data_IF_953920697925
#
_entry.id   IF_953920697925
#
_cell.length_a   1.000
_cell.length_b   1.000
_cell.length_c   1.000
_cell.angle_alpha   90.00
_cell.angle_beta   90.00
_cell.angle_gamma   90.00
#
_symmetry.space_group_name_H-M   'P 1'
#
loop_
_entity.id
_entity.type
_entity.pdbx_description
1 polymer ?
#
# COMPACT_ATOMS: atom_id res chain seq x y z
N UNK A 1 -75.94 -14.91 -4.63
CA UNK A 1 -75.07 -14.68 -5.90
C UNK A 1 -74.01 -13.95 -5.88
N UNK A 2 -73.89 -12.89 -6.04
CA UNK A 2 -73.18 -11.99 -6.14
C UNK A 2 -71.73 -11.99 -5.79
N UNK A 3 -71.89 -12.37 -4.30
CA UNK A 3 -70.12 -12.24 -3.87
C UNK A 3 -69.42 -13.56 -3.73
N UNK A 4 -69.94 -14.62 -4.39
CA UNK A 4 -69.28 -15.86 -4.78
C UNK A 4 -68.59 -15.49 -6.56
N UNK A 5 -69.00 -14.69 -6.93
CA UNK A 5 -68.61 -14.02 -8.58
C UNK A 5 -67.06 -13.24 -8.23
N UNK A 6 -67.28 -11.87 -6.93
CA UNK A 6 -66.60 -11.69 -6.96
C UNK A 6 -64.77 -11.83 -6.10
N UNK A 7 -65.06 -13.14 -5.38
CA UNK A 7 -63.95 -14.13 -4.91
C UNK A 7 -63.74 -14.42 -5.92
N UNK A 8 -64.30 -15.06 -6.50
CA UNK A 8 -63.43 -16.15 -8.27
C UNK A 8 -63.28 -15.11 -9.34
N UNK A 9 -63.08 -13.51 -8.85
CA UNK A 9 -62.52 -12.87 -10.34
C UNK A 9 -61.70 -12.19 -9.42
N UNK A 10 -61.97 -11.67 -8.15
CA UNK A 10 -60.52 -11.59 -7.46
C UNK A 10 -59.16 -12.64 -7.57
N UNK A 11 -59.63 -13.79 -7.07
CA UNK A 11 -57.94 -15.30 -7.33
C UNK A 11 -58.12 -15.26 -8.88
N UNK A 12 -58.59 -15.10 -10.03
CA UNK A 12 -58.41 -15.17 -10.99
C UNK A 12 -57.27 -13.87 -11.18
N UNK A 13 -57.75 -12.62 -10.97
CA UNK A 13 -56.51 -11.46 -11.12
C UNK A 13 -55.89 -11.57 -10.45
N UNK A 14 -55.16 -12.64 -9.19
CA UNK A 14 -54.44 -12.31 -8.60
C UNK A 14 -53.55 -13.65 -8.79
N UNK A 15 -53.84 -14.70 -9.66
CA UNK A 15 -53.28 -15.77 -10.40
C UNK A 15 -52.67 -15.22 -11.38
N UNK A 16 -53.93 -14.02 -12.33
CA UNK A 16 -52.50 -13.62 -13.36
C UNK A 16 -51.48 -12.32 -13.24
N UNK A 17 -51.67 -11.84 -12.26
CA UNK A 17 -50.54 -10.94 -12.23
C UNK A 17 -49.19 -11.65 -10.85
N UNK A 18 -49.46 -13.28 -10.60
CA UNK A 18 -48.61 -13.78 -10.39
C UNK A 18 -48.01 -14.66 -11.49
N UNK A 19 -48.74 -15.13 -12.54
CA UNK A 19 -47.86 -15.88 -14.03
C UNK A 19 -47.26 -14.65 -14.62
N UNK A 20 -47.57 -13.06 -14.50
CA UNK A 20 -46.85 -11.80 -15.43
C UNK A 20 -45.92 -11.62 -14.83
N UNK A 21 -45.88 -11.81 -13.12
CA UNK A 21 -44.22 -11.77 -12.69
C UNK A 21 -42.97 -12.98 -12.53
N UNK A 22 -43.38 -13.73 -13.17
CA UNK A 22 -42.65 -14.70 -13.63
C UNK A 22 -42.00 -14.57 -15.07
N UNK A 23 -42.33 -14.12 -15.40
CA UNK A 23 -42.42 -13.49 -17.00
C UNK A 23 -41.32 -12.52 -17.69
N UNK A 24 -41.16 -11.32 -16.72
CA UNK A 24 -40.32 -10.42 -16.58
C UNK A 24 -38.71 -10.70 -17.62
N UNK A 25 -38.52 -10.49 -18.10
CA UNK A 25 -36.85 -10.43 -18.22
C UNK A 25 -36.24 -9.75 -17.64
N UNK A 26 -35.02 -11.01 -16.86
CA UNK A 26 -34.52 -10.46 -15.45
C UNK A 26 -33.49 -9.34 -16.59
N UNK A 27 -33.10 -8.48 -16.53
CA UNK A 27 -32.14 -7.82 -16.86
C UNK A 27 -30.67 -8.29 -16.38
N UNK A 28 -30.36 -8.80 -17.06
CA UNK A 28 -28.75 -9.36 -16.91
C UNK A 28 -27.93 -8.12 -16.45
N UNK A 29 -27.48 -8.49 -15.35
CA UNK A 29 -26.33 -7.32 -15.11
C UNK A 29 -25.13 -7.92 -15.82
N UNK A 30 -24.27 -7.43 -16.49
CA UNK A 30 -23.15 -7.89 -17.20
C UNK A 30 -22.55 -8.69 -16.32
N UNK A 31 -22.04 -9.81 -16.84
CA UNK A 31 -20.94 -10.50 -16.18
C UNK A 31 -19.44 -9.73 -16.76
N UNK A 32 -19.01 -9.49 -15.40
CA UNK A 32 -17.61 -8.64 -15.15
C UNK A 32 -16.62 -9.46 -16.11
N UNK A 33 -16.61 -10.64 -16.04
CA UNK A 33 -15.51 -11.57 -16.69
C UNK A 33 -16.04 -11.47 -18.46
N UNK A 34 -17.69 -11.22 -19.00
CA UNK A 34 -17.64 -10.85 -20.13
C UNK A 34 -17.18 -9.49 -20.57
N UNK A 35 -17.63 -8.57 -19.51
CA UNK A 35 -17.25 -7.23 -19.50
C UNK A 35 -15.52 -7.16 -20.04
N UNK A 36 -14.83 -7.53 -19.27
CA UNK A 36 -13.56 -7.71 -19.17
C UNK A 36 -13.43 -8.37 -20.38
N UNK A 37 -13.55 -9.63 -20.58
CA UNK A 37 -13.56 -10.25 -22.03
C UNK A 37 -13.79 -9.22 -22.89
N UNK A 38 -14.21 -8.71 -23.41
CA UNK A 38 -15.02 -7.49 -24.28
C UNK A 38 -13.81 -6.45 -24.52
N UNK A 39 -13.66 -6.03 -23.23
CA UNK A 39 -12.48 -5.46 -23.21
C UNK A 39 -10.90 -5.65 -23.92
N UNK A 40 -10.51 -6.33 -23.40
CA UNK A 40 -9.24 -7.48 -24.13
C UNK A 40 -9.43 -7.70 -25.54
N UNK A 41 -10.61 -8.35 -26.04
CA UNK A 41 -10.68 -8.30 -27.33
C UNK A 41 -11.01 -6.90 -28.38
N UNK A 42 -11.28 -5.69 -27.72
CA UNK A 42 -11.05 -4.38 -28.40
C UNK A 42 -9.78 -4.14 -28.40
N UNK A 43 -8.97 -4.16 -27.46
CA UNK A 43 -7.23 -4.08 -27.34
C UNK A 43 -6.85 -4.77 -28.13
N UNK A 44 -6.90 -5.66 -28.77
CA UNK A 44 -6.54 -7.23 -29.74
C UNK A 44 -6.80 -6.52 -31.20
N UNK A 45 -8.04 -6.45 -31.54
CA UNK A 45 -8.44 -5.64 -32.64
C UNK A 45 -7.86 -4.10 -33.02
N UNK A 46 -8.02 -3.35 -31.82
CA UNK A 46 -6.67 -2.28 -31.98
C UNK A 46 -5.07 -2.60 -32.67
N UNK A 47 -4.63 -3.37 -31.94
CA UNK A 47 -3.22 -4.11 -32.72
C UNK A 47 -2.80 -4.71 -34.21
N UNK A 48 -4.16 -5.77 -34.42
CA UNK A 48 -4.35 -6.14 -35.47
C UNK A 48 -4.57 -4.78 -36.68
N UNK A 49 -5.24 -3.99 -36.21
CA UNK A 49 -5.75 -2.60 -37.14
C UNK A 49 -4.47 -1.78 -37.40
N UNK A 50 -3.14 -1.73 -36.73
CA UNK A 50 -2.07 -1.34 -36.70
C UNK A 50 -1.14 -2.09 -37.39
N UNK A 51 -0.94 -3.35 -37.52
CA UNK A 51 -0.38 -4.41 -38.04
C UNK A 51 -0.78 -4.14 -39.70
N UNK A 52 -1.70 -3.32 -39.99
CA UNK A 52 -2.31 -3.63 -41.78
C UNK A 52 -1.70 -2.27 -42.28
N UNK A 53 -1.03 -1.85 -42.05
CA UNK A 53 -0.35 -0.25 -42.50
C UNK A 53 1.43 -0.99 -43.41
N UNK A 54 -0.04 -1.37 -44.66
CA UNK A 54 1.12 -1.62 -45.89
C UNK A 54 2.80 -1.28 -45.94
N UNK A 55 3.47 -2.55 -45.70
CA UNK A 55 5.08 -2.31 -46.70
C UNK A 55 5.16 -2.05 -48.16
N UNK A 56 5.83 -1.13 -48.76
CA UNK A 56 5.55 -1.07 -50.18
C UNK A 56 6.16 -2.31 -50.66
N UNK A 57 5.64 -3.18 -52.09
CA UNK A 57 5.91 -3.98 -52.28
C UNK A 57 6.93 -3.61 -53.85
N UNK A 58 7.56 -4.07 -53.66
CA UNK A 58 8.81 -4.48 -54.92
C UNK A 58 8.51 -5.22 -55.65
N UNK A 59 7.80 -5.22 -57.27
CA UNK A 59 7.49 -5.87 -58.51
C UNK A 59 8.73 -6.65 -58.10
N UNK A 60 8.51 -8.03 -58.73
CA UNK A 60 9.00 -9.15 -59.04
C UNK A 60 9.23 -8.87 -60.60
N UNK A 61 9.94 -8.91 -61.10
CA UNK A 61 9.96 -8.74 -62.56
C UNK A 61 10.58 -10.49 -63.16
N UNK A 62 9.97 -10.77 -63.89
CA UNK A 62 9.84 -12.01 -64.83
C UNK A 62 11.22 -12.95 -65.15
N UNK A 63 11.12 -14.25 -65.43
CA UNK A 63 12.16 -15.32 -65.55
C UNK A 63 12.95 -15.05 -67.21
N UNK A 64 13.98 -14.04 -67.58
CA UNK A 64 14.54 -14.15 -68.59
C UNK A 64 15.61 -15.96 -68.61
N UNK A 65 15.89 -16.19 -69.69
CA UNK A 65 16.75 -17.91 -69.39
C UNK A 65 18.29 -17.29 -69.24
N UNK A 66 18.66 -18.50 -68.45
CA UNK A 66 19.87 -18.49 -67.77
C UNK A 66 21.10 -18.69 -68.82
N UNK A 67 22.19 -16.97 -68.71
CA UNK A 67 22.87 -17.33 -69.25
C UNK A 67 24.31 -17.57 -68.62
N UNK A 68 25.19 -18.66 -69.06
CA UNK A 68 26.25 -18.86 -68.53
C UNK A 68 27.22 -18.00 -68.32
N UNK A 69 27.55 -17.67 -67.09
CA UNK A 69 28.96 -16.41 -66.15
C UNK A 69 29.63 -17.50 -65.88
N UNK A 70 31.10 -17.63 -66.58
CA UNK A 70 32.35 -17.31 -66.03
C UNK A 70 32.41 -17.65 -64.60
N UNK A 71 33.40 -18.13 -64.04
CA UNK A 71 33.55 -18.26 -62.49
C UNK A 71 34.09 -16.84 -62.14
N UNK A 72 33.65 -15.92 -61.27
CA UNK A 72 34.60 -15.03 -60.35
C UNK A 72 35.38 -15.70 -59.49
N UNK A 73 36.47 -15.14 -59.24
CA UNK A 73 37.51 -15.03 -58.35
C UNK A 73 36.70 -14.64 -57.17
N UNK A 74 36.95 -15.41 -56.16
CA UNK A 74 36.25 -14.70 -54.60
C UNK A 74 37.33 -14.29 -54.21
N UNK A 75 37.07 -12.83 -53.39
CA UNK A 75 37.72 -12.16 -52.46
C UNK A 75 37.13 -12.67 -51.38
N UNK A 76 38.14 -12.71 -50.15
CA UNK A 76 38.16 -13.46 -48.70
C UNK A 76 37.03 -12.34 -47.76
N UNK A 77 36.18 -12.64 -47.14
CA UNK A 77 35.51 -12.27 -46.87
C UNK A 77 35.77 -11.74 -45.03
N UNK A 78 36.17 -9.72 -44.77
CA UNK A 78 36.94 -10.08 -43.48
C UNK A 78 36.37 -11.47 -42.52
N UNK A 79 37.38 -10.77 -41.52
CA UNK A 79 36.40 -11.71 -40.00
C UNK A 79 35.49 -11.09 -39.01
N UNK A 80 34.23 -11.90 -38.76
CA UNK A 80 33.71 -11.94 -37.92
C UNK A 80 33.86 -12.08 -36.74
N UNK A 81 34.24 -11.07 -35.97
CA UNK A 81 35.07 -10.92 -34.53
C UNK A 81 33.33 -11.73 -33.71
N UNK A 82 33.65 -12.65 -33.51
CA UNK A 82 33.10 -13.56 -32.40
C UNK A 82 33.14 -13.42 -31.28
N UNK A 83 32.45 -12.06 -30.05
CA UNK A 83 32.83 -11.59 -28.77
C UNK A 83 32.61 -13.07 -28.10
N UNK A 84 33.79 -13.25 -27.50
CA UNK A 84 33.05 -14.68 -26.76
C UNK A 84 32.97 -14.11 -25.26
N UNK A 85 31.88 -14.67 -24.46
CA UNK A 85 30.93 -14.45 -23.99
C UNK A 85 31.87 -14.30 -22.37
N UNK A 86 32.27 -13.18 -21.97
CA UNK A 86 32.83 -12.83 -20.66
C UNK A 86 32.97 -13.53 -19.63
N UNK A 87 32.49 -14.46 -18.91
CA UNK A 87 32.17 -14.79 -17.98
C UNK A 87 32.95 -14.62 -16.66
N UNK A 88 32.41 -14.09 -15.51
CA UNK A 88 33.25 -13.69 -14.58
C UNK A 88 32.36 -14.58 -12.91
N UNK A 89 32.95 -14.82 -12.10
CA UNK A 89 32.53 -15.56 -10.86
C UNK A 89 31.63 -14.41 -10.01
N UNK A 90 32.01 -13.23 -9.78
CA UNK A 90 30.98 -12.43 -9.06
C UNK A 90 31.06 -11.35 -10.44
N UNK A 91 29.28 -11.47 -10.63
CA UNK A 91 28.77 -10.51 -11.49
C UNK A 91 27.67 -10.38 -11.56
N UNK A 92 27.10 -8.80 -11.00
CA UNK A 92 25.97 -8.63 -10.55
C UNK A 92 24.89 -7.68 -11.79
N UNK A 93 23.66 -8.35 -11.73
CA UNK A 93 23.02 -6.97 -13.02
C UNK A 93 21.99 -6.75 -11.99
N UNK A 94 21.86 -5.48 -12.08
CA UNK A 94 20.74 -4.29 -11.61
C UNK A 94 19.48 -4.99 -12.63
N UNK A 95 18.06 -5.47 -11.55
CA UNK A 95 17.12 -5.51 -11.78
C UNK A 95 16.01 -4.85 -12.02
N UNK A 96 15.72 -3.59 -10.45
CA UNK A 96 14.67 -2.62 -10.43
C UNK A 96 15.26 -2.14 -8.91
N UNK A 97 14.70 -0.84 -8.91
CA UNK A 97 14.56 -0.41 -7.39
C UNK A 97 12.86 -1.37 -6.95
N UNK A 98 12.90 -1.60 -5.84
CA UNK A 98 11.56 -2.63 -5.19
C UNK A 98 11.35 -1.16 -4.52
N UNK A 99 11.62 -0.19 -3.87
CA UNK A 99 11.18 1.19 -2.69
C UNK A 99 11.95 2.22 -3.11
N UNK A 100 11.61 3.00 -3.27
CA UNK A 100 11.67 4.40 -3.62
C UNK A 100 12.70 4.46 -4.86
N UNK A 101 11.83 4.41 -5.96
CA UNK A 101 12.64 4.49 -7.29
C UNK A 101 13.53 6.01 -7.45
N UNK A 102 14.05 5.89 -8.58
CA UNK A 102 14.86 7.16 -8.88
C UNK A 102 14.32 8.61 -8.38
N UNK A 103 14.34 9.48 -7.78
CA UNK A 103 13.73 10.65 -7.60
C UNK A 103 12.75 10.80 -6.27
N UNK A 104 12.85 9.41 -6.11
CA UNK A 104 11.47 10.03 -4.96
C UNK A 104 11.76 11.20 -3.74
N UNK A 105 10.55 11.67 -3.45
CA UNK A 105 10.46 12.68 -2.35
C UNK A 105 10.48 12.54 -1.06
N UNK A 106 11.65 12.83 -0.28
CA UNK A 106 11.56 12.18 1.34
C UNK A 106 11.40 14.04 2.05
N UNK A 107 10.95 13.48 3.22
CA UNK A 107 11.37 14.85 4.70
C UNK A 107 12.26 14.42 4.67
N UNK A 108 12.76 15.80 5.62
CA UNK A 108 14.31 16.01 6.13
C UNK A 108 13.86 14.55 7.63
N UNK A 109 14.98 14.21 7.72
CA UNK A 109 15.35 12.96 8.82
C UNK A 109 14.07 12.19 8.70
N UNK A 110 13.66 11.86 7.52
CA UNK A 110 12.65 10.40 7.34
C UNK A 110 13.59 9.07 7.26
N UNK A 111 13.41 8.13 8.42
CA UNK A 111 13.74 6.87 8.59
C UNK A 111 13.17 6.41 6.90
N UNK A 112 13.74 5.94 6.18
CA UNK A 112 13.38 4.84 4.82
C UNK A 112 14.04 3.47 4.45
N UNK A 113 13.36 2.13 4.15
CA UNK A 113 14.07 1.21 3.84
C UNK A 113 14.19 0.93 2.11
N UNK A 114 15.61 1.26 1.80
CA UNK A 114 15.62 1.06 0.34
C UNK A 114 15.83 -0.72 0.10
N UNK A 115 14.85 -0.87 -0.96
CA UNK A 115 15.34 -2.33 -1.52
C UNK A 115 15.27 -2.37 -2.78
N UNK A 116 16.84 -2.92 -3.66
CA UNK A 116 17.18 -3.34 -4.66
C UNK A 116 16.91 -4.67 -4.92
N UNK A 117 16.04 -4.99 -5.99
CA UNK A 117 16.36 -6.17 -6.75
C UNK A 117 17.83 -6.80 -7.68
N UNK A 118 18.24 -7.14 -7.22
CA UNK A 118 19.62 -7.76 -7.90
C UNK A 118 19.99 -8.93 -8.38
N UNK A 119 20.73 -9.30 -9.50
CA UNK A 119 20.63 -10.62 -10.25
C UNK A 119 21.85 -11.05 -9.99
N UNK A 120 22.08 -12.43 -9.87
CA UNK A 120 23.09 -12.58 -9.94
C UNK A 120 23.62 -14.12 -11.36
N UNK A 121 24.19 -12.92 -12.44
CA UNK A 121 25.24 -13.28 -13.42
C UNK A 121 26.23 -13.79 -13.98
N UNK A 122 26.85 -14.28 -12.32
CA UNK A 122 28.30 -14.62 -12.30
C UNK A 122 27.90 -16.23 -12.81
N UNK A 123 29.37 -16.85 -11.90
CA UNK A 123 29.22 -17.96 -11.78
C UNK A 123 29.22 -18.96 -10.76
N UNK A 124 29.81 -17.86 -9.58
CA UNK A 124 29.55 -17.93 -8.36
C UNK A 124 28.42 -18.01 -7.78
N UNK A 125 28.02 -18.66 -6.43
CA UNK A 125 27.00 -18.78 -5.82
C UNK A 125 27.35 -18.10 -4.66
N UNK A 126 26.40 -16.46 -4.56
CA UNK A 126 26.80 -15.57 -3.33
C UNK A 126 25.94 -16.41 -1.94
N UNK A 127 26.68 -16.00 -0.80
CA UNK A 127 26.67 -16.64 0.58
C UNK A 127 26.32 -15.58 1.25
N UNK A 128 25.83 -15.78 2.84
CA UNK A 128 26.08 -15.20 3.60
C UNK A 128 26.73 -14.19 4.22
N UNK A 129 28.21 -14.85 3.73
CA UNK A 129 29.45 -14.18 3.75
C UNK A 129 29.83 -12.91 2.48
N UNK A 130 28.79 -12.67 1.78
CA UNK A 130 28.89 -11.17 0.88
C UNK A 130 27.84 -10.65 1.72
N UNK A 131 28.47 -9.38 1.27
CA UNK A 131 27.29 -7.95 1.70
C UNK A 131 27.14 -6.85 1.00
N UNK A 132 26.51 -6.55 0.87
CA UNK A 132 26.02 -5.21 0.35
C UNK A 132 27.03 -3.74 1.13
N UNK A 133 27.32 -3.08 0.56
CA UNK A 133 28.51 -2.01 0.99
C UNK A 133 27.94 -0.63 0.52
N UNK A 134 28.10 0.07 0.89
CA UNK A 134 28.34 1.89 0.61
C UNK A 134 29.37 2.01 0.16
N UNK A 135 30.11 2.68 -0.85
CA UNK A 135 31.16 3.20 -1.33
C UNK A 135 31.20 4.66 -1.81
N UNK A 136 30.27 5.54 -1.95
CA UNK A 136 30.38 6.82 -2.23
C UNK A 136 29.23 7.66 -2.34
N UNK A 137 29.12 9.06 -2.59
CA UNK A 137 28.15 9.81 -2.35
C UNK A 137 27.52 9.81 -1.06
N UNK A 138 25.95 10.23 -0.92
CA UNK A 138 25.77 10.96 0.17
C UNK A 138 25.64 9.13 0.74
N UNK A 139 25.82 9.42 1.91
CA UNK A 139 25.76 7.89 2.76
C UNK A 139 23.97 7.82 3.37
N UNK A 140 23.37 8.74 3.50
CA UNK A 140 21.84 8.51 4.49
C UNK A 140 21.82 7.89 5.28
N UNK A 141 23.53 7.73 6.40
CA UNK A 141 23.24 6.86 7.14
C UNK A 141 23.44 5.52 6.99
N UNK A 142 23.11 4.78 6.21
CA UNK A 142 23.60 3.58 5.21
C UNK A 142 25.07 2.76 6.52
N UNK A 143 24.74 1.60 6.69
CA UNK A 143 25.72 0.76 7.67
C UNK A 143 26.73 0.15 6.57
N UNK A 144 27.43 -0.11 7.52
CA UNK A 144 29.15 -0.61 6.66
C UNK A 144 28.49 -1.36 5.69
N UNK A 145 27.95 -2.19 6.32
CA UNK A 145 27.71 -3.47 5.41
C UNK A 145 26.17 -4.20 5.81
N UNK A 146 25.58 -4.99 4.80
CA UNK A 146 24.51 -5.27 5.21
C UNK A 146 24.78 -6.72 4.68
N UNK A 147 24.87 -7.83 5.45
CA UNK A 147 24.96 -9.05 4.75
C UNK A 147 23.68 -9.92 4.05
N UNK A 148 23.53 -10.31 3.05
CA UNK A 148 23.40 -11.11 2.27
C UNK A 148 22.37 -12.09 3.24
N UNK A 149 20.76 -12.49 3.05
CA UNK A 149 20.53 -13.86 3.63
C UNK A 149 20.34 -14.42 2.68
N UNK A 150 20.65 -15.82 3.04
CA UNK A 150 21.00 -16.90 2.42
C UNK A 150 21.83 -17.48 1.42
N UNK A 151 21.68 -18.17 0.50
CA UNK A 151 22.27 -18.67 -0.87
C UNK A 151 21.23 -17.67 -2.44
N UNK A 152 22.34 -17.09 -3.07
CA UNK A 152 21.75 -16.57 -4.34
C UNK A 152 22.70 -17.37 -5.46
N UNK A 153 22.28 -18.65 -6.14
CA UNK A 153 23.30 -19.32 -7.32
C UNK A 153 22.86 -18.20 -8.73
N UNK A 154 23.55 -18.73 -9.36
CA UNK A 154 23.95 -18.18 -10.97
C UNK A 154 22.37 -18.27 -11.11
N UNK A 155 21.67 -17.14 -11.96
CA UNK A 155 20.21 -16.64 -12.66
C UNK A 155 19.67 -16.26 -11.18
N UNK A 156 20.15 -16.25 -10.52
CA UNK A 156 18.92 -16.23 -9.20
C UNK A 156 18.35 -14.38 -9.27
N UNK A 157 17.54 -14.26 -8.53
CA UNK A 157 17.47 -13.08 -7.46
C UNK A 157 17.61 -12.88 -6.26
N UNK A 158 17.95 -11.45 -6.04
CA UNK A 158 17.74 -11.57 -4.57
C UNK A 158 17.67 -9.81 -4.24
N UNK A 159 16.77 -9.72 -3.04
CA UNK A 159 16.42 -8.31 -2.86
C UNK A 159 16.98 -7.85 -1.38
N UNK A 160 17.36 -6.85 -1.78
CA UNK A 160 18.33 -5.94 -0.03
C UNK A 160 18.08 -5.30 0.40
N UNK A 161 17.24 -5.11 1.45
CA UNK A 161 16.70 -4.06 1.90
C UNK A 161 17.70 -3.46 2.93
N UNK A 162 17.61 -1.53 2.57
CA UNK A 162 18.67 -1.25 3.52
C UNK A 162 18.24 -0.36 3.95
N UNK A 163 18.23 0.13 5.86
CA UNK A 163 17.35 1.15 6.71
C UNK A 163 18.39 2.30 6.20
N UNK A 164 18.11 3.22 6.03
CA UNK A 164 18.45 4.57 5.36
C UNK A 164 17.89 5.98 6.00
N UNK A 165 18.61 6.87 6.49
CA UNK A 165 18.11 8.39 7.20
C UNK A 165 18.18 9.56 6.07
N UNK A 166 16.83 9.89 5.84
CA UNK A 166 17.43 11.29 4.22
C UNK A 166 17.93 12.19 5.47
N UNK A 167 18.70 13.06 4.73
CA UNK A 167 19.15 14.41 5.06
C UNK A 167 18.40 15.13 5.92
N UNK A 168 19.13 15.81 6.87
CA UNK A 168 18.64 17.12 7.06
C UNK A 168 18.10 18.46 6.62
N UNK A 169 18.39 18.04 5.32
CA UNK A 169 18.23 19.58 4.45
C UNK A 169 17.62 19.36 3.21
N UNK A 170 17.03 20.11 2.50
CA UNK A 170 16.65 20.43 1.02
C UNK A 170 17.68 20.30 -0.26
N UNK A 171 17.55 18.89 -0.88
CA UNK A 171 18.46 19.50 -1.97
C UNK A 171 18.24 17.44 -2.51
N UNK A 172 19.23 17.15 -3.79
CA UNK A 172 18.61 16.08 -4.27
C UNK A 172 19.89 15.30 -3.68
N UNK A 173 20.26 14.12 -3.40
CA UNK A 173 20.97 13.08 -2.75
C UNK A 173 20.96 11.62 -3.23
N UNK A 174 22.26 11.30 -3.28
CA UNK A 174 22.62 10.06 -4.09
C UNK A 174 23.72 9.17 -3.80
N UNK A 175 23.21 7.75 -3.00
CA UNK A 175 24.65 7.08 -2.60
C UNK A 175 24.50 5.91 -3.11
N UNK A 176 26.11 5.98 -3.44
CA UNK A 176 26.15 4.53 -4.33
C UNK A 176 26.96 3.54 -3.86
N UNK A 177 26.15 2.51 -4.09
CA UNK A 177 26.57 1.06 -3.55
C UNK A 177 27.06 -0.58 -4.45
N UNK A 178 27.86 -1.17 -3.86
CA UNK A 178 28.14 -1.89 -4.28
C UNK A 178 28.21 -3.57 -3.79
N UNK A 179 28.34 -4.67 -3.72
CA UNK A 179 28.43 -5.81 -3.37
C UNK A 179 29.94 -6.21 -2.82
N UNK A 180 30.05 -7.11 -2.14
CA UNK A 180 31.00 -7.16 -1.52
C UNK A 180 31.38 -8.69 -1.29
N UNK A 181 32.85 -9.75 -1.85
CA UNK A 181 32.36 -11.52 -1.84
C UNK A 181 33.21 -11.40 -0.35
N UNK A 182 33.12 -12.79 0.01
CA UNK A 182 33.78 -13.39 0.75
C UNK A 182 35.19 -12.77 1.76
N UNK A 183 35.82 -12.75 0.38
CA UNK A 183 37.30 -12.26 0.49
C UNK A 183 37.26 -10.87 0.41
N UNK A 184 36.69 -9.98 0.72
CA UNK A 184 36.55 -8.29 0.84
C UNK A 184 36.76 -7.52 -0.35
N UNK A 185 36.13 -8.31 -1.90
CA UNK A 185 35.96 -7.66 -3.15
C UNK A 185 34.89 -7.38 -3.23
N UNK A 186 35.57 -5.84 -4.07
CA UNK A 186 33.94 -5.55 -4.69
C UNK A 186 34.32 -6.10 -6.24
N UNK A 187 32.49 -6.02 -6.27
CA UNK A 187 31.79 -5.91 -7.68
C UNK A 187 30.52 -5.50 -7.58
N UNK A 188 30.01 -5.00 -8.72
CA UNK A 188 28.93 -4.71 -8.94
C UNK A 188 28.31 -4.93 -10.48
N UNK A 189 27.51 -4.06 -11.01
CA UNK A 189 26.71 -4.19 -12.42
C UNK A 189 27.57 -3.91 -13.03
N UNK A 190 26.50 -4.41 -14.69
CA UNK A 190 27.41 -4.12 -15.89
C UNK A 190 28.35 -4.79 -16.40
N UNK A 191 28.82 -4.15 -17.97
CA UNK A 191 29.44 -5.07 -18.38
C UNK A 191 31.13 -5.77 -17.58
N UNK A 192 31.57 -5.12 -16.82
CA UNK A 192 32.56 -5.10 -16.37
C UNK A 192 32.45 -5.71 -14.71
N UNK A 193 31.03 -5.85 -14.23
CA UNK A 193 31.08 -6.16 -12.89
C UNK A 193 31.63 -5.14 -12.05
N UNK A 194 31.86 -3.37 -12.15
CA UNK A 194 32.35 -2.64 -11.48
C UNK A 194 31.56 -1.31 -11.33
N UNK A 195 30.10 -1.47 -12.07
CA UNK A 195 29.61 -0.29 -11.81
C UNK A 195 28.41 -0.27 -10.48
N UNK A 196 28.39 0.79 -9.70
CA UNK A 196 27.68 0.61 -8.94
C UNK A 196 26.56 1.11 -9.45
N UNK A 197 25.69 0.73 -8.14
CA UNK A 197 23.95 0.76 -8.24
C UNK A 197 23.90 2.28 -7.36
N UNK A 198 22.78 2.79 -6.91
CA UNK A 198 22.60 3.88 -6.57
C UNK A 198 20.91 4.13 -5.33
N UNK A 199 21.11 4.95 -4.30
CA UNK A 199 20.08 5.36 -3.93
C UNK A 199 19.60 7.13 -4.86
N UNK A 200 18.63 7.50 -5.06
CA UNK A 200 18.64 8.98 -5.84
C UNK A 200 17.57 9.36 -4.97
N UNK A 201 17.36 10.03 -3.75
CA UNK A 201 16.03 11.16 -3.04
C UNK A 201 16.49 12.14 -3.85
N UNK A 202 15.15 13.30 -3.74
CA UNK A 202 15.28 14.74 -3.61
C UNK A 202 14.46 15.11 -2.06
N UNK A 203 15.00 15.30 -1.40
CA UNK A 203 14.59 15.68 -0.07
C UNK A 203 14.08 17.75 0.28
N UNK A 204 12.56 17.64 0.21
CA UNK A 204 12.19 18.36 0.51
C UNK A 204 11.44 18.95 1.79
N UNK A 205 11.57 19.81 2.43
CA UNK A 205 11.21 20.25 4.14
C UNK A 205 11.34 19.15 5.05
N UNK A 206 10.30 19.87 5.68
CA UNK A 206 10.27 18.54 6.78
C UNK A 206 9.05 17.75 6.74
N UNK A 207 8.75 16.16 6.81
CA UNK A 207 7.54 15.65 6.73
C UNK A 207 7.71 14.72 8.05
N UNK A 208 6.34 14.80 8.39
CA UNK A 208 5.52 14.47 9.54
C UNK A 208 4.66 13.14 9.00
N UNK A 209 4.21 11.99 9.92
CA UNK A 209 2.71 11.58 9.54
C UNK A 209 1.69 12.20 10.01
N UNK A 210 0.84 12.72 9.04
CA UNK A 210 -0.47 13.39 9.41
C UNK A 210 -0.89 12.67 10.16
N UNK A 211 -1.04 11.30 9.27
CA UNK A 211 -1.82 10.34 9.67
C UNK A 211 -1.53 8.68 9.44
N UNK A 212 -1.73 8.24 10.41
CA UNK A 212 -1.09 6.81 10.09
C UNK A 212 -2.17 5.56 9.74
N UNK A 213 -2.36 4.82 8.69
CA UNK A 213 -3.98 4.30 8.87
C UNK A 213 -3.27 3.11 9.38
N UNK A 214 -2.26 1.99 9.34
CA UNK A 214 -1.90 1.15 9.92
C UNK A 214 -2.09 1.02 11.63
N UNK A 215 -1.59 1.88 12.64
CA UNK A 215 -1.78 2.22 14.12
C UNK A 215 -2.84 2.73 14.35
N UNK A 216 -3.69 3.24 13.18
CA UNK A 216 -5.39 3.85 13.78
C UNK A 216 -6.38 2.85 12.96
N UNK A 217 -6.08 1.53 12.93
CA UNK A 217 -6.91 0.60 11.65
C UNK A 217 -8.21 0.62 11.84
N UNK A 218 -8.30 0.29 13.65
CA UNK A 218 -9.50 0.26 14.28
C UNK A 218 -10.33 2.20 14.38
N UNK A 219 -9.76 2.94 13.88
CA UNK A 219 -10.33 4.13 13.13
C UNK A 219 -12.13 3.78 11.85
N UNK A 220 -11.28 2.97 11.27
CA UNK A 220 -11.96 3.06 10.46
C UNK A 220 -13.02 1.51 10.42
N UNK A 221 -14.17 1.55 9.96
CA UNK A 221 -15.42 0.58 9.99
C UNK A 221 -15.19 -0.44 8.07
N UNK A 222 -15.03 -1.41 9.03
CA UNK A 222 -14.68 -2.76 8.29
C UNK A 222 -15.58 -3.26 7.86
N UNK A 223 -16.07 -3.67 6.73
CA UNK A 223 -17.53 -4.37 5.91
C UNK A 223 -16.78 -5.79 5.01
N UNK A 224 -17.76 -6.25 4.91
CA UNK A 224 -17.43 -7.38 3.36
C UNK A 224 -17.94 -7.36 2.46
N UNK A 225 -19.23 -6.48 2.64
CA UNK A 225 -20.54 -6.36 1.85
C UNK A 225 -21.36 -6.63 2.14
N UNK A 226 -21.53 -7.43 3.30
CA UNK A 226 -22.87 -8.17 4.12
C UNK A 226 -22.39 -8.09 5.47
N UNK A 227 -21.79 -7.92 5.92
CA UNK A 227 -21.78 -7.99 7.88
C UNK A 227 -20.71 -6.36 8.00
N UNK A 228 -20.69 -5.78 9.19
CA UNK A 228 -19.97 -4.90 9.64
C UNK A 228 -18.88 -6.27 10.36
N UNK A 229 -17.71 -6.07 10.02
CA UNK A 229 -16.38 -7.01 10.54
C UNK A 229 -15.99 -6.18 12.10
N UNK A 230 -15.53 -7.22 13.43
CA UNK A 230 -15.03 -6.26 14.74
C UNK A 230 -13.65 -5.70 14.08
N UNK A 231 -13.30 -4.72 14.92
CA UNK A 231 -11.39 -4.59 14.81
C UNK A 231 -10.75 -4.47 16.35
N UNK A 232 -10.16 -5.25 16.65
CA UNK A 232 -8.99 -5.95 15.81
C UNK A 232 -9.96 -7.14 15.77
N UNK A 233 -9.90 -7.37 14.37
CA UNK A 233 -10.04 -9.31 13.55
C UNK A 233 -10.00 -10.26 14.44
N UNK A 234 -10.78 -11.06 13.87
CA UNK A 234 -9.98 -12.65 14.64
C UNK A 234 -8.92 -13.40 12.99
N UNK A 235 -8.00 -13.63 13.75
CA UNK A 235 -6.87 -14.23 12.84
C UNK A 235 -7.63 -15.65 12.46
N UNK A 236 -8.00 -16.00 11.55
CA UNK A 236 -8.62 -17.00 10.69
C UNK A 236 -10.37 -17.02 10.24
N UNK A 237 -10.50 -15.62 10.93
CA UNK A 237 -12.09 -15.71 10.60
C UNK A 237 -12.39 -15.53 9.00
N UNK A 238 -13.09 -16.31 8.63
CA UNK A 238 -13.82 -16.71 6.96
C UNK A 238 -15.05 -15.60 6.56
N UNK A 239 -14.63 -14.56 7.46
CA UNK A 239 -15.89 -13.33 7.17
C UNK A 239 -14.98 -12.01 6.93
N UNK A 240 -13.23 -12.69 6.68
CA UNK A 240 -12.78 -11.39 6.69
C UNK A 240 -12.52 -10.50 8.03
N UNK A 241 -11.05 -10.40 8.23
CA UNK A 241 -10.46 -9.73 9.40
C UNK A 241 -9.66 -8.54 8.46
N UNK A 242 -9.42 -7.62 9.42
CA UNK A 242 -8.28 -6.42 9.64
C UNK A 242 -7.45 -6.66 10.91
N UNK A 243 -6.17 -6.93 10.83
CA UNK A 243 -5.22 -6.26 12.10
C UNK A 243 -4.14 -5.96 11.82
N UNK A 244 -3.32 -5.38 12.82
CA UNK A 244 -2.20 -5.23 12.60
C UNK A 244 -0.72 -5.86 12.84
N UNK A 245 0.19 -5.65 12.12
CA UNK A 245 1.25 -6.71 12.21
C UNK A 245 2.67 -6.05 12.23
N UNK A 246 3.24 -5.88 14.10
CA UNK A 246 3.94 -5.07 13.77
C UNK A 246 5.51 -6.03 13.48
N UNK A 247 6.33 -4.70 12.18
CA UNK A 247 7.37 -5.45 11.64
C UNK A 247 7.02 -6.62 10.75
N UNK A 248 6.04 -6.88 9.89
CA UNK A 248 5.96 -7.94 9.18
C UNK A 248 7.01 -8.21 8.28
N UNK A 249 7.38 -9.26 7.83
CA UNK A 249 7.94 -9.48 6.42
C UNK A 249 7.20 -8.96 4.81
N UNK A 250 8.34 -9.15 4.26
CA UNK A 250 7.90 -8.81 2.62
C UNK A 250 7.73 -10.29 2.24
N UNK A 251 7.34 -10.49 1.29
CA UNK A 251 7.03 -12.40 0.48
C UNK A 251 8.96 -12.64 0.67
N UNK A 252 9.72 -11.41 0.08
CA UNK A 252 11.40 -12.17 0.06
C UNK A 252 12.22 -12.33 1.22
N UNK A 253 10.76 -11.96 2.09
CA UNK A 253 11.20 -12.67 3.82
C UNK A 253 12.04 -11.17 4.78
N UNK A 254 12.33 -10.37 4.10
CA UNK A 254 13.25 -9.08 4.53
C UNK A 254 12.21 -8.59 5.42
N UNK A 255 12.49 -7.84 6.94
CA UNK A 255 11.43 -7.32 7.17
C UNK A 255 11.42 -5.39 6.82
N UNK A 256 10.23 -5.16 6.61
CA UNK A 256 9.40 -4.07 6.20
C UNK A 256 9.96 -2.99 7.34
N UNK A 257 10.45 -2.75 8.45
CA UNK A 257 10.76 -1.72 9.53
C UNK A 257 9.51 -0.67 10.06
N UNK A 258 8.27 -1.55 9.36
CA UNK A 258 7.26 -0.47 9.71
C UNK A 258 5.86 -1.45 10.12
N UNK A 259 5.17 -0.65 10.73
CA UNK A 259 3.53 -1.46 10.99
C UNK A 259 3.08 -1.52 9.88
N UNK A 260 2.31 -3.39 9.98
CA UNK A 260 1.61 -3.40 8.62
C UNK A 260 0.13 -3.52 8.89
N UNK A 261 -0.47 -3.35 8.06
CA UNK A 261 -2.36 -3.74 8.51
C UNK A 261 -2.81 -4.89 7.49
N UNK A 262 -3.02 -6.07 8.26
CA UNK A 262 -2.99 -7.06 7.19
C UNK A 262 -4.63 -7.25 7.07
N UNK A 263 -4.70 -6.92 5.91
CA UNK A 263 -6.48 -7.05 5.58
C UNK A 263 -6.70 -8.32 5.03
N UNK A 264 -7.70 -9.49 5.55
CA UNK A 264 -7.81 -10.34 4.36
C UNK A 264 -9.33 -10.56 4.36
N UNK A 265 -9.90 -10.91 2.84
CA UNK A 265 -10.65 -10.71 2.35
C UNK A 265 -11.61 -12.09 3.21
N UNK A 266 -13.33 -11.50 3.32
CA UNK A 266 -13.63 -12.81 3.27
C UNK A 266 -14.08 -13.95 2.13
N UNK A 267 -13.76 -15.37 2.93
CA UNK A 267 -13.74 -16.48 2.15
C UNK A 267 -14.70 -17.01 1.16
N UNK A 268 -14.58 -15.97 0.13
CA UNK A 268 -15.59 -16.71 -1.27
C UNK A 268 -15.30 -16.08 -2.14
N UNK A 269 -15.26 -16.67 -3.32
CA UNK A 269 -14.70 -16.58 -4.75
C UNK A 269 -15.05 -15.13 -4.94
N UNK A 270 -14.28 -14.36 -5.04
CA UNK A 270 -14.13 -12.71 -5.47
C UNK A 270 -14.45 -12.11 -4.02
N UNK A 271 -14.47 -12.40 -2.68
CA UNK A 271 -14.44 -12.17 -1.23
C UNK A 271 -14.12 -11.02 -1.74
N UNK A 272 -14.50 -9.85 -0.64
CA UNK A 272 -13.47 -8.96 -0.05
C UNK A 272 -13.80 -8.29 1.08
N UNK A 273 -12.91 -7.28 1.69
CA UNK A 273 -13.06 -6.76 2.69
C UNK A 273 -12.67 -5.03 2.47
N UNK A 274 -13.37 -4.09 2.99
CA UNK A 274 -13.34 -2.67 2.82
C UNK A 274 -12.97 -2.27 4.04
N UNK A 275 -12.04 -1.72 4.61
CA UNK A 275 -12.30 -0.26 5.56
C UNK A 275 -12.71 1.12 5.05
N UNK A 276 -13.29 1.70 5.45
CA UNK A 276 -13.90 3.44 5.71
C UNK A 276 -13.53 3.94 6.70
N UNK A 277 -12.29 4.87 6.47
CA UNK A 277 -11.92 5.27 7.51
C UNK A 277 -12.50 7.01 7.54
N UNK A 278 -12.98 7.58 9.16
CA UNK A 278 -12.84 8.66 9.31
C UNK A 278 -12.56 10.07 7.94
N UNK A 279 -13.01 10.46 8.10
CA UNK A 279 -12.58 11.94 6.95
C UNK A 279 -11.13 12.46 7.76
N UNK A 280 -9.98 12.74 6.75
CA UNK A 280 -9.01 13.30 7.00
C UNK A 280 -8.62 14.89 6.21
N UNK A 281 -8.63 15.66 6.64
CA UNK A 281 -8.48 16.96 6.18
C UNK A 281 -6.79 17.12 5.46
N UNK A 282 -7.17 17.08 3.93
CA UNK A 282 -6.02 16.99 3.07
C UNK A 282 -5.32 18.35 3.07
N UNK A 283 -4.03 18.51 3.08
CA UNK A 283 -3.28 19.92 2.98
C UNK A 283 -2.12 19.56 1.81
N UNK A 284 -1.96 20.66 1.19
CA UNK A 284 -0.93 21.02 0.22
C UNK A 284 -0.24 20.10 0.48
N UNK A 285 0.63 19.41 -0.46
CA UNK A 285 1.51 18.46 -0.60
C UNK A 285 1.45 17.07 0.04
N UNK A 286 0.64 16.75 0.60
CA UNK A 286 0.18 15.94 1.37
C UNK A 286 0.21 14.81 0.48
N UNK A 287 1.12 13.62 0.92
CA UNK A 287 1.38 12.18 0.31
C UNK A 287 0.73 11.21 0.27
N UNK A 288 0.32 10.13 0.04
CA UNK A 288 -0.05 8.93 0.28
C UNK A 288 0.74 8.28 0.38
N UNK A 289 1.96 7.40 0.94
CA UNK A 289 2.70 6.42 0.97
C UNK A 289 2.42 4.67 1.80
N UNK A 290 2.65 3.43 1.00
CA UNK A 290 2.40 2.37 1.25
C UNK A 290 3.45 1.79 0.44
N UNK A 291 3.41 0.23 0.72
CA UNK A 291 4.21 -0.88 0.30
C UNK A 291 2.72 -1.71 0.01
N UNK A 292 2.47 -2.60 -1.00
CA UNK A 292 1.36 -3.73 -1.35
C UNK A 292 2.02 -5.05 -1.23
N UNK A 293 2.14 -6.27 -0.37
CA UNK A 293 2.73 -7.42 -0.32
C UNK A 293 1.53 -8.25 0.16
N UNK A 294 1.54 -9.31 -0.60
CA UNK A 294 1.32 -10.56 0.66
C UNK A 294 2.11 -11.42 1.76
N UNK A 295 1.72 -11.43 2.90
CA UNK A 295 2.26 -11.77 3.97
C UNK A 295 3.16 -13.21 3.53
N UNK A 296 4.59 -12.69 4.09
CA UNK A 296 5.26 -13.79 4.08
C UNK A 296 4.86 -15.41 4.34
N UNK A 297 5.18 -16.48 3.54
CA UNK A 297 4.55 -17.76 3.36
C UNK A 297 3.48 -18.02 3.06
N UNK A 298 2.58 -16.96 2.10
CA UNK A 298 1.06 -17.11 2.01
C UNK A 298 1.45 -17.15 -0.12
N UNK A 299 1.61 -18.55 -0.33
CA UNK A 299 2.12 -18.76 -1.61
C UNK A 299 1.17 -19.19 -2.57
N UNK A 300 -0.39 -18.88 -1.94
CA UNK A 300 -1.71 -19.38 -2.89
C UNK A 300 -2.18 -17.61 -2.48
N UNK A 301 -1.89 -16.55 -2.16
CA UNK A 301 -2.32 -15.29 -2.13
C UNK A 301 -1.79 -14.64 -3.38
N UNK A 302 -3.40 -14.56 -3.49
CA UNK A 302 -3.60 -13.61 -5.29
C UNK A 302 -4.57 -12.75 -4.68
N UNK A 303 -4.36 -11.43 -5.13
CA UNK A 303 -5.52 -9.91 -4.28
C UNK A 303 -5.13 -9.04 -5.51
N UNK A 304 -6.77 -8.30 -5.20
CA UNK A 304 -6.21 -7.07 -5.99
C UNK A 304 -6.69 -5.74 -4.75
N UNK A 305 -5.27 -4.95 -4.57
CA UNK A 305 -5.68 -3.64 -3.41
C UNK A 305 -6.63 -2.48 -4.28
N UNK A 306 -7.01 -1.83 -3.69
CA UNK A 306 -7.80 -0.79 -4.08
C UNK A 306 -7.75 0.12 -3.30
N UNK A 307 -7.43 1.28 -3.67
CA UNK A 307 -7.42 2.69 -2.61
C UNK A 307 -8.40 3.21 -3.31
N UNK A 308 -9.43 3.75 -3.22
CA UNK A 308 -10.51 4.80 -3.42
C UNK A 308 -9.97 6.55 -2.09
N UNK A 309 -11.09 7.20 -2.79
CA UNK A 309 -11.42 8.15 -1.81
C UNK A 309 -12.56 9.03 -1.90
N UNK A 310 -13.29 9.53 -1.12
CA UNK A 310 -14.58 10.46 -1.16
C UNK A 310 -14.68 11.58 -0.01
N UNK A 311 -15.41 12.35 -0.94
CA UNK A 311 -15.19 13.61 -0.69
C UNK A 311 -16.39 14.15 -0.40
N UNK A 312 -16.83 14.46 1.22
CA UNK A 312 -18.13 14.41 1.53
C UNK A 312 -19.40 13.24 1.83
N UNK A 313 -20.30 13.42 0.96
CA UNK A 313 -21.20 12.35 0.75
C UNK A 313 -21.36 11.95 -0.70
N UNK A 314 -20.28 12.26 -1.36
CA UNK A 314 -19.84 12.20 -2.95
C UNK A 314 -19.72 11.05 -3.51
N UNK A 315 -19.46 10.94 -4.84
CA UNK A 315 -19.20 8.86 -5.36
C UNK A 315 -18.20 9.02 -4.96
N UNK A 316 -17.21 7.49 -4.62
CA UNK A 316 -16.01 7.02 -4.64
C UNK A 316 -15.34 7.61 -5.64
N UNK A 317 -13.89 7.71 -5.93
CA UNK A 317 -12.91 7.96 -6.89
C UNK A 317 -12.30 6.77 -6.68
N UNK A 318 -11.19 6.38 -7.41
CA UNK A 318 -10.25 5.64 -7.31
C UNK A 318 -8.88 6.60 -7.33
N UNK A 319 -7.81 6.32 -5.88
CA UNK A 319 -6.63 6.70 -6.20
C UNK A 319 -5.55 5.47 -6.78
N UNK A 320 -5.86 4.54 -6.83
CA UNK A 320 -5.32 3.19 -7.57
C UNK A 320 -5.78 1.98 -7.46
N UNK A 321 -5.12 0.92 -8.38
CA UNK A 321 -5.27 -0.48 -8.08
C UNK A 321 -4.12 -1.27 -8.53
N UNK A 322 -4.26 -2.08 -7.19
CA UNK A 322 -2.75 -2.67 -7.60
C UNK A 322 -3.21 -4.40 -7.75
N UNK A 323 -2.49 -5.44 -8.46
CA UNK A 323 -2.75 -6.86 -8.41
C UNK A 323 -1.32 -7.15 -7.49
N UNK A 324 -1.66 -8.05 -6.74
CA UNK A 324 -0.78 -8.40 -5.97
C UNK A 324 -0.96 -10.55 -5.82
N UNK A 325 -0.27 -11.30 -6.29
CA UNK A 325 -0.13 -12.33 -6.09
C UNK A 325 1.76 -13.18 -5.54
N UNK A 326 1.27 -13.72 -5.05
CA UNK A 326 2.37 -14.09 -4.25
C UNK A 326 3.55 -14.43 -5.14
N UNK A 327 4.56 -13.39 -5.59
CA UNK A 327 5.63 -14.48 -6.63
C UNK A 327 6.93 -13.68 -5.90
N UNK A 328 6.79 -13.48 -4.92
CA UNK A 328 8.43 -12.87 -4.36
C UNK A 328 8.74 -11.21 -4.79
N UNK A 329 7.55 -10.86 -5.24
CA UNK A 329 7.31 -9.12 -5.70
C UNK A 329 6.28 -8.47 -4.46
N UNK A 330 6.20 -7.17 -4.35
CA UNK A 330 5.72 -6.14 -3.80
C UNK A 330 5.83 -4.74 -4.70
N UNK A 331 4.31 -3.95 -4.07
CA UNK A 331 4.54 -2.70 -4.75
C UNK A 331 4.39 -1.45 -4.05
N UNK A 332 5.30 -0.77 -3.99
CA UNK A 332 5.24 0.68 -3.63
C UNK A 332 4.37 1.43 -4.44
N UNK A 333 3.83 2.58 -3.12
CA UNK A 333 2.81 3.29 -3.56
C UNK A 333 3.14 4.42 -3.29
N UNK A 334 3.25 5.76 -4.35
CA UNK A 334 3.21 7.04 -3.59
C UNK A 334 2.51 8.09 -4.32
N UNK A 335 1.47 8.64 -3.65
CA UNK A 335 0.13 8.76 -4.46
C UNK A 335 0.09 10.72 -3.74
N UNK A 336 0.09 11.64 -4.99
CA UNK A 336 -0.08 12.73 -4.41
C UNK A 336 -1.28 13.61 -4.45
N UNK A 337 -1.56 14.31 -3.16
CA UNK A 337 -2.62 14.37 -2.76
C UNK A 337 -2.97 15.70 -3.13
N UNK A 338 -2.07 16.59 -3.43
CA UNK A 338 -2.30 18.07 -3.45
C UNK A 338 -3.49 18.29 -4.62
N UNK A 339 -3.80 17.52 -5.22
CA UNK A 339 -5.41 17.82 -6.37
C UNK A 339 -6.43 18.14 -5.32
N UNK A 340 -6.56 17.23 -3.97
CA UNK A 340 -7.40 17.18 -2.72
C UNK A 340 -7.25 18.11 -1.78
N UNK A 341 -6.43 18.95 -1.95
CA UNK A 341 -5.74 20.25 -1.04
C UNK A 341 -7.11 20.42 -0.55
N UNK A 342 -7.64 21.40 0.53
CA UNK A 342 -8.73 22.08 1.14
C UNK A 342 -10.01 21.22 1.99
N UNK A 343 -10.12 19.79 1.07
CA UNK A 343 -10.99 18.67 0.96
C UNK A 343 -10.90 18.02 2.25
N UNK A 344 -12.30 17.51 3.19
CA UNK A 344 -12.18 16.23 4.43
C UNK A 344 -12.29 14.88 3.16
N UNK A 345 -11.37 14.34 3.59
CA UNK A 345 -11.22 13.30 2.14
C UNK A 345 -11.40 11.81 2.75
N UNK A 346 -12.55 11.23 2.94
CA UNK A 346 -12.44 9.48 3.50
C UNK A 346 -11.65 8.79 2.38
N UNK A 347 -10.77 7.85 3.22
CA UNK A 347 -10.33 7.13 2.37
C UNK A 347 -10.54 5.53 2.42
N UNK A 348 -10.78 4.51 1.75
CA UNK A 348 -11.59 3.53 1.69
C UNK A 348 -10.07 2.78 1.10
N UNK A 349 -10.10 1.65 1.69
CA UNK A 349 -9.05 0.38 1.44
C UNK A 349 -9.70 -0.59 1.14
N UNK A 350 -9.71 -1.37 0.00
CA UNK A 350 -10.53 -2.59 0.23
C UNK A 350 -9.66 -3.28 -1.05
N UNK A 351 -9.55 -4.67 -0.37
CA UNK A 351 -8.76 -5.25 -0.70
C UNK A 351 -10.06 -6.81 -1.53
N UNK A 352 -9.60 -7.14 -2.64
CA UNK A 352 -10.55 -8.42 -3.39
C UNK A 352 -10.00 -9.66 -3.51
N UNK A 353 -10.21 -10.75 -3.20
CA UNK A 353 -9.69 -11.80 -3.37
C UNK A 353 -9.90 -11.88 -4.96
N UNK A 354 -8.56 -12.54 -5.85
CA UNK A 354 -8.37 -12.68 -6.90
C UNK A 354 -8.73 -13.65 -7.86
N UNK A 355 -10.23 -14.42 -7.82
CA UNK A 355 -10.51 -15.57 -7.58
C UNK A 355 -11.19 -16.41 -6.37
N UNK A 356 -10.69 -17.77 -5.94
CA UNK A 356 -11.36 -18.65 -4.91
C UNK A 356 -9.95 -17.88 -4.26
N UNK A 357 -10.59 -18.05 -2.53
CA UNK A 357 -9.96 -17.95 -1.70
C UNK A 357 -9.03 -18.53 -1.29
N UNK A 358 -7.32 -18.15 -1.55
CA UNK A 358 -6.42 -18.89 -0.93
C UNK A 358 -5.08 -18.26 -0.19
N UNK A 359 -5.26 -18.53 1.33
CA UNK A 359 -4.73 -17.75 1.91
C UNK A 359 -4.19 -16.36 1.44
N UNK A 360 -5.50 -15.33 1.02
CA UNK A 360 -4.89 -13.90 0.19
C UNK A 360 -5.20 -13.09 1.74
N UNK A 361 -4.05 -13.11 2.21
CA UNK A 361 -3.54 -12.45 3.59
C UNK A 361 -2.64 -10.72 2.82
N UNK A 362 -2.98 -10.14 2.44
CA UNK A 362 -3.00 -9.14 2.03
C UNK A 362 -2.43 -7.57 2.62
N UNK A 363 -1.19 -7.42 2.79
CA UNK A 363 -0.60 -6.48 3.76
C UNK A 363 -0.55 -5.14 2.82
N UNK A 364 -0.75 -4.26 4.12
CA UNK A 364 -0.29 -2.79 3.69
C UNK A 364 0.70 -2.66 4.53
N UNK A 365 1.63 -2.06 4.10
CA UNK A 365 3.25 -1.79 5.26
C UNK A 365 3.06 -0.23 5.07
N UNK A 366 3.01 -0.14 6.54
CA UNK A 366 3.01 1.90 6.61
C UNK A 366 2.05 2.59 5.50
N UNK A 367 0.78 2.18 5.07
CA UNK A 367 -0.10 3.17 5.39
C UNK A 367 -0.25 4.34 5.47
N UNK A 368 0.60 5.24 5.11
CA UNK A 368 0.87 6.67 5.56
C UNK A 368 0.42 7.88 4.73
N UNK A 369 -0.37 8.82 5.65
CA UNK A 369 -0.66 10.76 5.25
C UNK A 369 0.71 11.23 5.76
N UNK A 370 1.50 11.51 4.46
CA UNK A 370 3.09 11.79 4.84
C UNK A 370 2.49 13.90 4.66
N UNK A 371 2.91 14.78 5.41
CA UNK A 371 2.77 15.99 5.51
C UNK A 371 4.07 16.42 5.39
N UNK A 372 4.23 17.65 4.23
CA UNK A 372 5.20 18.86 4.36
C UNK A 372 4.74 20.12 5.34
N UNK A 373 6.15 20.07 6.13
CA UNK A 373 6.17 21.13 7.14
C UNK A 373 6.76 20.14 8.82
N UNK A 374 6.75 20.99 10.09
CA UNK A 374 7.36 20.77 11.26
C UNK A 374 6.40 20.07 11.49
N UNK A 375 5.99 18.59 12.32
CA UNK A 375 5.07 18.43 13.14
C UNK A 375 4.13 19.52 13.63
N UNK A 376 3.06 19.68 14.26
CA UNK A 376 2.14 20.72 15.05
C UNK A 376 3.02 20.29 16.30
N UNK A 377 3.78 21.30 16.96
CA UNK A 377 3.83 21.33 18.88
C UNK A 377 2.95 20.51 19.13
N UNK A 378 3.60 19.48 19.63
CA UNK A 378 2.52 18.25 20.84
C UNK A 378 2.74 19.11 21.56
N UNK A 379 0.86 19.41 22.24
CA UNK A 379 1.03 20.14 23.82
C UNK A 379 1.21 19.38 24.36
N UNK A 380 2.76 20.10 25.08
CA UNK A 380 2.91 19.29 26.14
C UNK A 380 2.22 19.61 27.29
N UNK A 381 1.70 18.63 28.04
CA UNK A 381 0.89 18.41 29.49
C UNK A 381 1.79 19.73 30.21
N UNK A 382 0.47 20.67 30.24
CA UNK A 382 0.47 21.33 31.51
C UNK A 382 0.33 20.78 32.67
N UNK A 383 1.30 20.76 33.37
CA UNK A 383 1.66 20.05 34.60
C UNK A 383 0.05 20.39 35.51
N UNK A 384 -0.66 19.84 35.30
CA UNK A 384 -1.58 21.07 36.27
C UNK A 384 -1.52 20.93 37.80
N UNK A 385 -1.65 22.40 38.27
CA UNK A 385 -0.68 22.42 39.21
C UNK A 385 -1.47 21.94 40.76
N UNK A 386 -1.32 20.72 41.05
CA UNK A 386 -1.08 19.85 42.42
C UNK A 386 -2.00 20.85 43.26
N UNK A 387 -2.86 21.14 43.54
CA UNK A 387 -3.87 21.67 44.72
C UNK A 387 -3.17 21.36 45.98
N UNK A 388 -1.99 21.74 46.56
CA UNK A 388 -1.43 21.25 47.98
C UNK A 388 -2.29 22.24 49.09
N UNK A 389 -3.88 21.56 49.55
CA UNK A 389 -4.65 22.24 50.26
C UNK A 389 -3.30 22.70 51.56
N UNK A 390 -3.45 23.71 51.84
CA UNK A 390 -2.40 23.89 53.14
C UNK A 390 -4.05 24.11 54.10
N UNK A 391 -3.09 23.17 55.15
CA UNK A 391 -3.98 23.07 56.70
C UNK A 391 -4.26 24.35 57.01
N UNK A 392 -5.72 24.75 57.01
CA UNK A 392 -6.62 25.75 58.00
C UNK A 392 -5.86 25.54 59.57
N UNK A 393 -5.83 26.77 59.80
CA UNK A 393 -5.04 26.71 61.36
C UNK A 393 -6.47 27.13 62.06
N UNK A 394 -6.32 26.12 63.09
CA UNK A 394 -7.71 25.96 64.14
C UNK A 394 -7.83 27.05 65.00
N UNK A 395 -8.53 27.48 64.86
CA UNK A 395 -8.91 28.90 65.64
C UNK A 395 -8.69 28.80 67.50
N UNK A 396 -8.30 29.18 68.22
CA UNK A 396 -8.60 29.30 69.15
C UNK A 396 -9.29 30.34 70.39
N UNK A 397 -10.22 29.98 70.47
CA UNK A 397 -11.17 30.12 71.38
C UNK A 397 -10.97 31.34 72.20
N UNK A 398 -10.98 32.67 72.58
CA UNK A 398 -10.91 33.39 73.67
C UNK A 398 -12.15 33.86 74.16
N UNK A 399 -12.37 33.91 75.16
CA UNK A 399 -13.75 34.06 76.15
C UNK A 399 -13.85 35.81 76.58
N UNK A 400 -14.25 36.87 76.23
CA UNK A 400 -14.82 37.79 76.86
C UNK A 400 -16.42 37.80 76.98
N UNK A 401 -16.61 38.46 78.37
CA UNK A 401 -17.70 38.33 78.90
C UNK A 401 -19.29 39.21 78.44
N UNK A 402 -20.35 38.85 78.32
CA UNK A 402 -21.41 39.09 78.94
C UNK A 402 -21.85 41.02 78.90
N UNK A 403 -22.56 41.38 78.19
CA UNK A 403 -23.62 42.20 78.82
C UNK A 403 -25.01 41.52 78.54
N UNK A 404 -25.91 41.59 79.72
CA UNK A 404 -27.00 41.12 79.83
C UNK A 404 -28.13 42.14 79.50
N UNK A 405 -29.41 41.89 78.65
CA UNK A 405 -30.66 42.41 79.56
C UNK A 405 -31.37 41.86 77.67
N UNK A 406 -32.85 41.62 77.97
CA UNK A 406 -33.77 41.32 78.67
C UNK A 406 -35.15 40.50 78.17
N UNK A 407 -35.45 39.66 78.61
CA UNK A 407 -36.78 38.75 77.92
C UNK A 407 -37.77 39.60 77.42
N UNK A 408 -38.56 38.97 76.59
CA UNK A 408 -39.99 39.36 76.08
C UNK A 408 -40.49 38.45 75.01
N UNK A 409 -41.20 37.23 75.63
CA UNK A 409 -41.85 36.18 74.60
C UNK A 409 -43.23 36.82 74.33
N UNK A 410 -43.43 36.51 72.64
CA UNK A 410 -45.00 36.37 72.40
C UNK A 410 -45.01 35.30 71.06
N UNK A 411 -45.45 33.91 72.20
CA UNK A 411 -46.35 33.24 71.44
C UNK A 411 -46.92 32.64 69.93
N UNK A 412 -46.66 31.85 69.12
CA UNK A 412 -47.03 31.16 67.97
C UNK A 412 -48.79 30.46 68.35
N UNK A 413 -49.38 30.88 67.09
CA UNK A 413 -50.96 29.84 67.31
C UNK A 413 -51.08 29.21 66.29
N UNK A 414 -51.08 27.42 66.70
CA UNK A 414 -51.32 26.30 66.29
C UNK A 414 -52.85 26.61 65.72
N UNK A 415 -52.66 26.15 64.19
CA UNK A 415 -54.46 25.76 63.53
C UNK A 415 -54.49 24.16 64.29
N UNK A 416 -55.97 24.00 64.73
CA UNK A 416 -56.79 22.91 65.01
C UNK A 416 -57.27 22.46 64.05
N UNK A 417 -57.75 21.29 63.87
CA UNK A 417 -58.34 20.51 63.30
C UNK A 417 -59.91 20.54 63.50
N UNK A 418 -60.54 20.03 62.05
CA UNK A 418 -61.81 19.15 62.35
C UNK A 418 -63.32 19.91 62.28
N UNK A 419 -64.23 19.34 61.99
CA UNK A 419 -64.62 18.02 61.21
C UNK A 419 -65.17 18.23 59.59
#
# INVERSE_FOLDING_TARGET
>A
MKFRYFAFSLALTVVALVQAACNLPRAERPDPASTLNALYTQSAQTLEAMASQSAPTLAIASPTPLSTSTPAVSSPLPPVWTSTPVTRCDWADFVSDMTYPDGSVLGRNEPFTKVWRIRNIGTCSWTGNYALVFVSGDAMDAPVAVALTGNVNPGQTVDIPVNLVSPGKDGRYRGYFKLRNASGVLFGVGPQAATSFWVDIAVTGENFVAYDFASNFCDANWNNGQIYLPCPGVEGDGAGYAIAAANPKLENGNQSGSVGLLTVPRDANNGYIQGVYPPIRVKDGDRFRSIVNCRYNSAGCNVVFRLDYQVGGGALKNLGQWNEAYEGQWYSLDIDLSPLKGQDVVFVFTVHANGAFFKDFAMWIGPRLLRPGPPPPTLTPTSTPTVTLTPSATATLTATPTATETVTETQTPTPTSTP
#
